data_IF_584226886657
#
_entry.id   IF_584226886657
#
_cell.length_a   1.000
_cell.length_b   1.000
_cell.length_c   1.000
_cell.angle_alpha   90.00
_cell.angle_beta   90.00
_cell.angle_gamma   90.00
#
_symmetry.space_group_name_H-M   'P 1'
#
loop_
_entity.id
_entity.type
_entity.pdbx_description
1 polymer ?
#
# COMPACT_ATOMS: atom_id res chain seq x y z
N UNK A 1 -12.53 -8.93 -1.37
CA UNK A 1 -12.21 -7.41 -1.38
C UNK A 1 -11.20 -7.46 -2.84
N UNK A 2 -11.52 -6.42 -3.66
CA UNK A 2 -10.96 -6.34 -4.91
C UNK A 2 -9.41 -6.08 -5.13
N UNK A 3 -8.91 -5.74 -4.44
CA UNK A 3 -7.26 -5.63 -4.06
C UNK A 3 -6.87 -6.64 -3.90
N UNK A 4 -7.34 -7.42 -2.85
CA UNK A 4 -6.27 -8.74 -2.79
C UNK A 4 -6.32 -10.05 -3.87
N UNK A 5 -7.62 -9.82 -4.35
CA UNK A 5 -7.83 -10.60 -5.68
C UNK A 5 -7.01 -10.02 -6.55
N UNK A 6 -6.39 -9.21 -6.89
CA UNK A 6 -5.43 -8.67 -7.88
C UNK A 6 -3.89 -9.13 -7.08
N UNK A 7 -3.77 -8.75 -6.15
CA UNK A 7 -2.58 -9.40 -5.13
C UNK A 7 -2.24 -11.04 -5.89
N UNK A 8 -3.68 -11.20 -5.69
CA UNK A 8 -3.24 -12.95 -5.76
C UNK A 8 -3.15 -13.74 -7.57
N UNK A 9 -4.34 -12.81 -8.10
CA UNK A 9 -3.55 -12.89 -9.79
C UNK A 9 -2.84 -12.77 -10.19
N UNK A 10 -1.77 -11.80 -9.48
CA UNK A 10 -0.65 -11.18 -10.26
C UNK A 10 0.67 -11.51 -9.29
N UNK A 11 0.48 -12.68 -8.73
CA UNK A 11 1.28 -13.40 -7.50
C UNK A 11 2.29 -12.57 -6.84
N UNK A 12 1.70 -11.74 -6.43
CA UNK A 12 2.65 -10.22 -5.76
C UNK A 12 2.70 -10.87 -4.25
N UNK A 13 3.81 -10.39 -3.91
CA UNK A 13 4.65 -10.88 -2.65
C UNK A 13 4.09 -9.62 -2.21
N UNK A 14 3.15 -9.34 -1.57
CA UNK A 14 2.65 -8.38 -0.45
C UNK A 14 2.09 -8.08 0.70
N UNK A 15 2.57 -8.14 1.49
CA UNK A 15 2.27 -8.70 2.93
C UNK A 15 0.81 -7.98 3.33
N UNK A 16 -0.29 -8.68 3.77
CA UNK A 16 -1.49 -8.45 3.93
C UNK A 16 -1.78 -8.12 5.63
N UNK A 17 -1.79 -6.74 6.23
CA UNK A 17 -1.82 -6.25 7.43
C UNK A 17 -3.58 -5.70 7.93
N UNK A 18 -3.96 -6.67 8.79
CA UNK A 18 -5.43 -6.28 9.16
C UNK A 18 -5.19 -5.38 10.31
N UNK A 19 -5.51 -4.26 10.16
CA UNK A 19 -5.65 -3.15 11.02
C UNK A 19 -7.04 -3.62 12.40
N UNK A 20 -7.68 -4.59 12.60
CA UNK A 20 -8.47 -5.11 13.44
C UNK A 20 -7.81 -6.25 14.43
N UNK A 21 -7.03 -6.91 13.52
CA UNK A 21 -6.75 -8.62 14.27
C UNK A 21 -5.17 -7.59 14.95
N UNK A 22 -4.48 -6.42 14.67
CA UNK A 22 -3.29 -6.08 15.33
C UNK A 22 -3.46 -4.41 15.48
N UNK A 23 -3.06 -4.29 16.63
CA UNK A 23 -3.64 -2.59 17.11
C UNK A 23 -2.49 -1.84 16.81
N UNK A 24 -1.07 -2.59 16.56
CA UNK A 24 -0.25 -1.85 16.41
C UNK A 24 0.09 -1.28 14.50
N UNK A 25 -0.44 -2.36 13.59
CA UNK A 25 -0.70 -1.52 12.31
C UNK A 25 -1.82 -0.54 11.85
N UNK A 26 -2.66 -0.38 13.15
CA UNK A 26 -3.91 0.36 12.88
C UNK A 26 -3.18 2.01 13.45
N UNK A 27 -1.97 1.83 14.30
CA UNK A 27 -1.40 2.67 15.31
C UNK A 27 -0.52 3.72 13.74
N UNK A 28 0.10 2.53 13.50
CA UNK A 28 1.11 2.74 11.80
C UNK A 28 0.19 3.91 10.95
N UNK A 29 -1.33 3.26 10.45
CA UNK A 29 -1.70 3.74 9.83
C UNK A 29 -2.42 5.39 10.02
N UNK A 30 -2.60 5.07 11.04
CA UNK A 30 -2.86 6.59 11.81
C UNK A 30 -1.67 7.43 12.23
N UNK A 31 -1.22 7.11 12.51
CA UNK A 31 0.31 7.55 12.77
C UNK A 31 0.73 9.08 11.59
N UNK A 32 0.49 7.23 10.19
CA UNK A 32 1.71 7.96 9.21
C UNK A 32 0.40 8.79 8.11
N UNK A 33 -0.89 8.41 8.71
CA UNK A 33 -1.95 9.31 7.40
C UNK A 33 -3.06 9.78 8.30
N UNK A 34 -2.81 10.20 9.33
CA UNK A 34 -3.86 10.79 10.33
C UNK A 34 -5.32 9.83 10.38
N UNK A 35 -5.47 9.23 9.81
CA UNK A 35 -6.93 8.48 9.36
C UNK A 35 -6.94 6.72 9.33
N UNK A 36 -7.94 6.53 9.95
CA UNK A 36 -7.85 5.07 9.77
C UNK A 36 -8.65 4.09 8.55
N UNK A 37 -9.00 5.08 7.64
CA UNK A 37 -9.34 4.86 6.50
C UNK A 37 -9.16 3.50 5.70
N UNK A 38 -9.40 2.49 5.62
CA UNK A 38 -8.84 1.58 4.92
C UNK A 38 -10.08 0.94 3.52
N UNK A 39 -9.37 0.39 2.26
CA UNK A 39 -8.13 -0.51 1.86
C UNK A 39 -6.69 0.51 1.45
N UNK A 40 -5.67 0.58 2.10
CA UNK A 40 -4.98 1.36 1.82
C UNK A 40 -3.60 0.47 1.66
N UNK A 41 -2.46 0.52 0.59
CA UNK A 41 -1.09 0.36 0.32
C UNK A 41 -0.10 1.20 0.44
N UNK A 42 0.71 0.80 1.41
CA UNK A 42 1.63 1.25 2.26
C UNK A 42 2.84 0.29 1.23
N UNK A 43 4.05 1.79 0.99
CA UNK A 43 5.06 0.94 -0.29
C UNK A 43 6.39 1.81 0.47
N UNK A 44 7.26 1.15 1.28
CA UNK A 44 8.19 1.47 1.40
C UNK A 44 9.13 1.73 0.63
N UNK A 45 9.62 2.77 0.13
CA UNK A 45 10.91 3.53 -0.82
C UNK A 45 12.27 2.67 -0.66
N UNK A 46 12.52 2.71 0.70
CA UNK A 46 13.72 2.62 1.16
C UNK A 46 14.12 4.34 1.53
N UNK A 47 15.36 4.47 2.37
CA UNK A 47 15.48 5.80 2.67
C UNK A 47 14.36 6.31 3.67
N UNK A 48 13.44 5.86 4.20
CA UNK A 48 12.45 6.43 5.50
C UNK A 48 11.70 7.19 4.91
N UNK A 49 11.34 6.71 3.31
CA UNK A 49 10.03 7.16 2.42
C UNK A 49 9.59 5.93 2.09
N UNK A 50 8.43 6.25 3.03
CA UNK A 50 7.28 5.30 2.97
C UNK A 50 5.97 6.18 2.14
N UNK A 51 5.60 5.57 1.48
CA UNK A 51 4.35 5.89 0.60
C UNK A 51 2.60 5.00 0.98
N UNK A 52 2.11 6.21 0.77
CA UNK A 52 0.56 5.37 1.40
C UNK A 52 -0.52 6.00 0.36
N UNK A 53 -0.97 4.58 -0.25
CA UNK A 53 -1.58 4.93 -1.17
C UNK A 53 -2.82 4.92 -0.63
N UNK A 54 -3.91 5.81 -0.66
CA UNK A 54 -5.80 5.16 -0.29
C UNK A 54 -6.45 4.72 -1.54
N UNK A 55 -7.73 4.06 -1.67
CA UNK A 55 -8.28 4.07 -2.43
C UNK A 55 -8.12 2.40 -2.88
N UNK A 56 -9.30 1.52 -3.29
CA UNK A 56 -8.83 0.17 -4.09
C UNK A 56 -8.71 0.64 -5.50
N UNK A 57 -9.16 1.46 -5.94
CA UNK A 57 -8.97 1.74 -7.55
C UNK A 57 -7.47 1.83 -8.07
N UNK A 58 -6.94 3.39 -7.49
CA UNK A 58 -5.33 3.55 -7.45
C UNK A 58 -4.33 2.59 -7.22
N UNK A 59 -4.47 1.82 -6.05
CA UNK A 59 -3.69 0.44 -5.61
C UNK A 59 -4.04 -0.68 -6.41
N UNK A 60 -5.14 -1.00 -7.53
CA UNK A 60 -5.29 -1.95 -8.01
C UNK A 60 -4.32 -1.81 -9.32
N UNK A 61 -4.56 -0.20 -9.66
CA UNK A 61 -4.10 0.26 -10.73
C UNK A 61 -2.47 0.23 -10.30
N UNK A 62 -1.54 0.55 -9.52
CA UNK A 62 -0.47 0.36 -8.76
C UNK A 62 -0.09 -0.96 -9.46
N UNK A 63 -0.63 -1.78 -8.76
CA UNK A 63 -0.38 -3.40 -8.74
C UNK A 63 0.19 -4.19 -10.14
N UNK A 64 -1.28 -3.64 -10.72
CA UNK A 64 -0.94 -4.43 -12.30
C UNK A 64 0.02 -3.14 -12.98
N UNK A 65 0.51 -2.08 -12.64
CA UNK A 65 1.37 -1.48 -13.67
C UNK A 65 2.45 -1.98 -13.35
N UNK A 66 3.19 -2.68 -12.17
CA UNK A 66 4.39 -3.04 -11.70
C UNK A 66 5.27 -2.43 -11.56
N UNK A 67 5.01 -0.86 -10.83
CA UNK A 67 6.38 0.11 -9.97
C UNK A 67 6.00 0.97 -11.84
N UNK A 68 5.45 1.45 -12.62
CA UNK A 68 5.29 2.41 -13.26
C UNK A 68 4.24 3.30 -12.61
N UNK A 69 4.52 4.31 -11.96
CA UNK A 69 3.40 5.56 -11.67
C UNK A 69 3.57 6.69 -12.70
N UNK A 70 2.40 7.12 -13.39
CA UNK A 70 2.31 8.33 -13.85
C UNK A 70 2.96 9.46 -12.70
N UNK A 71 4.48 10.03 -12.57
CA UNK A 71 4.26 10.77 -11.92
C UNK A 71 3.31 12.25 -11.74
N UNK A 72 2.59 12.51 -10.66
CA UNK A 72 2.55 13.76 -10.51
C UNK A 72 3.90 14.37 -10.60
N UNK A 73 4.06 15.70 -11.20
CA UNK A 73 5.30 16.31 -11.60
C UNK A 73 6.57 16.53 -10.88
N UNK A 74 6.23 16.29 -9.41
CA UNK A 74 7.27 16.63 -8.41
C UNK A 74 7.75 15.36 -7.49
N UNK A 75 8.54 14.58 -7.93
CA UNK A 75 9.22 13.85 -6.91
C UNK A 75 10.18 12.70 -7.86
N UNK A 76 11.13 12.70 -7.12
CA UNK A 76 12.38 11.59 -7.40
C UNK A 76 12.25 10.14 -7.63
N UNK A 77 12.76 9.93 -8.86
CA UNK A 77 12.76 8.67 -9.17
C UNK A 77 13.93 8.22 -8.85
N UNK A 78 13.55 6.94 -7.92
CA UNK A 78 14.20 5.75 -7.41
C UNK A 78 13.26 5.00 -7.26
N UNK A 79 13.59 3.68 -7.89
CA UNK A 79 13.04 2.42 -7.97
C UNK A 79 13.89 1.07 -7.59
N UNK A 80 13.62 1.37 -6.19
CA UNK A 80 14.07 0.63 -4.58
C UNK A 80 13.37 -0.43 -4.70
N UNK A 81 13.41 -1.99 -5.22
CA UNK A 81 12.32 -2.93 -4.92
C UNK A 81 11.92 -2.41 -3.18
N UNK A 82 10.88 -1.59 -2.90
CA UNK A 82 10.31 -1.77 -1.75
C UNK A 82 9.21 -2.86 -1.36
N UNK A 83 9.27 -2.47 0.04
CA UNK A 83 8.34 -3.88 0.45
C UNK A 83 6.83 -3.27 0.15
N UNK A 84 5.83 -4.13 -0.10
CA UNK A 84 4.30 -3.85 0.00
C UNK A 84 3.89 -4.49 1.28
N UNK A 85 2.73 -3.37 1.88
CA UNK A 85 1.94 -3.72 2.69
C UNK A 85 0.55 -3.74 2.19
N UNK A 86 -0.53 -4.59 2.66
CA UNK A 86 -1.65 -3.68 2.08
C UNK A 86 -2.38 -3.94 3.69
N UNK A 87 -2.83 -2.92 3.65
CA UNK A 87 -3.32 -2.73 5.23
C UNK A 87 -5.37 -2.71 4.91
N UNK A 88 -5.44 -3.61 5.74
CA UNK A 88 -6.99 -3.51 5.43
C UNK A 88 -7.72 -4.11 6.53
N UNK A 89 -9.42 -4.04 6.90
CA UNK A 89 -10.39 -4.28 7.73
C UNK A 89 -10.82 -5.56 7.44
N UNK A 90 -10.53 -6.84 7.28
CA UNK A 90 -11.61 -8.09 7.39
C UNK A 90 -11.72 -8.33 9.09
N UNK A 91 -13.09 -9.00 9.13
CA UNK A 91 -13.68 -9.59 9.76
C UNK A 91 -13.30 -10.99 9.96
#
# INVERSE_FOLDING_TARGET
>A
MKVRHVIDELGLDVELRDVRRDPTHRADLIEARGRRTVPVLRIDRGEGEDEWMPESRDIIHFLRSGSDLPLSEDGPKSTGTGLLSFLTKRS
#
